data_IF_179929912443
#
_entry.id   IF_179929912443
#
_cell.length_a   1.000
_cell.length_b   1.000
_cell.length_c   1.000
_cell.angle_alpha   90.00
_cell.angle_beta   90.00
_cell.angle_gamma   90.00
#
_symmetry.space_group_name_H-M   'P 1'
#
loop_
_entity.id
_entity.type
_entity.pdbx_description
1 polymer ?
#
# COMPACT_ATOMS: atom_id res chain seq x y z
N UNK A 1 5.15 -4.10 -5.03
CA UNK A 1 4.98 -3.55 -3.75
C UNK A 1 6.32 -4.00 -2.99
N UNK A 2 6.88 -2.68 -2.56
CA UNK A 2 8.74 -3.34 -1.45
C UNK A 2 7.83 -2.84 -0.50
N UNK A 3 8.76 -3.44 0.44
CA UNK A 3 8.09 -3.65 1.98
C UNK A 3 8.39 -2.72 3.27
N UNK A 4 9.58 -1.87 2.46
CA UNK A 4 9.64 -0.70 3.13
C UNK A 4 9.18 0.43 2.88
N UNK A 5 8.47 0.75 1.56
CA UNK A 5 7.15 1.61 1.42
C UNK A 5 5.86 1.18 2.13
N UNK A 6 5.74 -0.27 2.52
CA UNK A 6 4.67 -0.54 3.29
C UNK A 6 4.63 -0.30 4.41
N UNK A 7 5.84 -0.61 5.15
CA UNK A 7 6.32 -0.29 6.68
C UNK A 7 6.05 1.19 7.23
N UNK A 8 5.94 2.44 6.24
CA UNK A 8 6.01 3.41 6.28
C UNK A 8 4.78 3.84 6.68
N UNK A 9 4.10 3.03 5.81
CA UNK A 9 2.44 3.54 6.10
C UNK A 9 1.26 2.44 7.05
N UNK A 10 1.88 1.16 7.04
CA UNK A 10 2.02 0.03 7.31
C UNK A 10 2.34 -0.66 8.86
N UNK A 11 3.09 -0.25 9.49
CA UNK A 11 4.38 -1.26 10.26
C UNK A 11 3.91 -2.26 10.96
N UNK A 12 3.02 -2.99 11.03
CA UNK A 12 2.10 -3.75 11.67
C UNK A 12 2.00 -4.61 10.73
N UNK A 13 1.98 -4.86 9.36
CA UNK A 13 1.72 -5.87 8.60
C UNK A 13 3.42 -5.96 7.92
N UNK A 14 4.63 -5.37 8.46
CA UNK A 14 5.88 -5.68 7.96
C UNK A 14 5.91 -6.35 8.90
N UNK A 15 7.20 -7.38 8.81
CA UNK A 15 7.91 -8.21 9.80
C UNK A 15 9.23 -8.05 9.93
N UNK A 16 10.45 -8.08 10.45
CA UNK A 16 11.58 -8.18 10.71
C UNK A 16 12.23 -9.58 11.11
N UNK A 17 13.08 -9.95 10.30
CA UNK A 17 13.91 -11.15 10.17
C UNK A 17 15.17 -11.43 9.53
N UNK A 18 15.75 -12.14 10.39
CA UNK A 18 17.23 -12.60 9.72
C UNK A 18 16.79 -13.52 8.74
N UNK A 19 17.41 -13.30 7.35
CA UNK A 19 17.57 -14.36 6.34
C UNK A 19 18.73 -13.87 5.58
N UNK A 20 18.82 -14.42 4.25
CA UNK A 20 20.01 -14.47 3.07
C UNK A 20 19.24 -13.78 2.07
N UNK A 21 19.92 -12.93 1.60
CA UNK A 21 19.45 -12.07 0.36
C UNK A 21 20.66 -12.62 -0.75
N UNK A 22 19.96 -12.59 -2.44
CA UNK A 22 20.61 -13.27 -2.98
C UNK A 22 21.44 -12.26 -3.98
N UNK A 23 22.15 -11.47 -3.19
CA UNK A 23 22.98 -10.11 -3.90
C UNK A 23 24.13 -10.89 -4.51
N UNK A 24 25.13 -11.75 -4.30
CA UNK A 24 26.04 -11.75 -5.08
C UNK A 24 25.41 -13.19 -6.66
N UNK A 25 24.59 -14.37 -5.78
CA UNK A 25 23.93 -14.88 -6.75
C UNK A 25 24.85 -15.80 -8.18
N UNK A 26 26.26 -16.19 -8.05
CA UNK A 26 27.00 -17.01 -8.30
C UNK A 26 27.38 -18.15 -8.67
N UNK A 27 28.28 -18.94 -9.73
CA UNK A 27 29.18 -19.74 -9.55
C UNK A 27 30.79 -19.54 -9.45
N UNK A 28 31.27 -20.17 -8.43
CA UNK A 28 32.99 -20.30 -7.75
C UNK A 28 33.33 -21.54 -7.64
N UNK A 29 34.26 -21.60 -7.34
CA UNK A 29 35.32 -22.64 -7.23
C UNK A 29 35.25 -22.30 -5.45
N UNK A 30 35.54 -23.56 -4.66
CA UNK A 30 35.78 -23.50 -3.18
C UNK A 30 37.27 -24.59 -3.42
N UNK A 31 38.45 -24.07 -2.79
CA UNK A 31 39.58 -25.01 -2.74
C UNK A 31 40.33 -24.24 -1.19
N UNK A 32 39.98 -25.31 0.07
CA UNK A 32 39.98 -25.14 1.20
C UNK A 32 39.77 -24.27 2.08
N UNK A 33 38.16 -23.66 1.77
CA UNK A 33 37.37 -22.38 2.33
C UNK A 33 37.57 -21.50 2.02
N UNK A 34 38.69 -21.15 0.66
CA UNK A 34 39.03 -20.34 -0.54
C UNK A 34 37.80 -20.07 -1.45
N UNK A 35 37.12 -19.32 -1.80
CA UNK A 35 36.89 -18.91 -2.86
C UNK A 35 36.86 -17.61 -3.58
N UNK A 36 37.07 -17.83 -5.04
CA UNK A 36 37.78 -16.41 -5.60
C UNK A 36 36.48 -15.98 -6.34
N UNK A 37 36.49 -15.13 -5.56
CA UNK A 37 34.85 -14.29 -6.06
C UNK A 37 34.98 -12.80 -6.35
N UNK A 38 34.71 -11.87 -7.08
CA UNK A 38 34.34 -10.38 -6.81
C UNK A 38 33.12 -10.54 -5.97
N UNK A 39 33.80 -9.61 -5.22
CA UNK A 39 32.80 -9.18 -3.80
C UNK A 39 32.84 -8.10 -3.55
N UNK A 40 32.13 -7.89 -1.84
CA UNK A 40 31.79 -6.72 -1.37
C UNK A 40 31.76 -7.31 0.10
N UNK A 41 32.11 -8.57 0.18
CA UNK A 41 31.92 -8.92 1.62
C UNK A 41 32.73 -8.41 2.70
N UNK A 42 32.74 -8.35 3.85
CA UNK A 42 33.16 -8.34 5.35
C UNK A 42 33.54 -9.43 5.94
N UNK A 43 34.63 -9.28 6.75
CA UNK A 43 35.09 -10.14 7.82
C UNK A 43 34.34 -10.11 8.65
N UNK A 44 33.67 -11.25 9.09
CA UNK A 44 32.75 -11.83 10.38
C UNK A 44 31.19 -11.71 9.63
N UNK A 45 31.15 -11.24 8.12
CA UNK A 45 29.47 -11.69 7.79
C UNK A 45 29.10 -13.49 7.45
N UNK A 46 27.58 -13.62 7.57
CA UNK A 46 27.03 -14.70 7.08
C UNK A 46 26.94 -15.32 5.75
N UNK A 47 27.75 -16.27 5.25
CA UNK A 47 27.33 -16.21 3.25
C UNK A 47 26.63 -17.85 3.26
N UNK A 48 25.61 -17.83 2.54
CA UNK A 48 25.21 -18.87 2.10
C UNK A 48 25.57 -19.25 0.69
N UNK A 49 25.79 -20.28 0.96
CA UNK A 49 26.68 -21.10 -0.01
C UNK A 49 26.17 -22.49 -0.29
N UNK A 50 25.60 -22.95 -1.55
CA UNK A 50 25.35 -24.10 -2.08
C UNK A 50 26.60 -24.80 -2.51
N UNK A 51 26.78 -26.07 -2.53
CA UNK A 51 27.47 -26.87 -2.53
C UNK A 51 26.82 -28.50 -3.29
N UNK A 52 27.37 -29.10 -4.00
CA UNK A 52 26.59 -30.18 -4.48
C UNK A 52 25.75 -30.31 -4.25
N UNK A 53 25.59 -31.13 -2.97
CA UNK A 53 24.77 -32.15 -2.29
C UNK A 53 24.38 -31.25 -0.83
N UNK A 54 24.24 -30.18 -0.48
CA UNK A 54 24.00 -29.27 0.47
C UNK A 54 24.24 -27.96 0.66
N UNK A 55 23.52 -27.20 1.32
CA UNK A 55 23.74 -25.82 1.76
C UNK A 55 24.48 -25.48 2.91
N UNK A 56 24.93 -24.52 3.02
CA UNK A 56 25.96 -23.64 4.45
C UNK A 56 25.73 -23.02 4.87
N UNK A 57 25.66 -22.57 5.81
CA UNK A 57 25.36 -20.84 6.06
C UNK A 57 27.10 -20.85 6.97
N UNK A 58 28.37 -20.12 6.70
CA UNK A 58 29.29 -19.89 6.96
C UNK A 58 29.88 -18.50 6.95
N UNK A 59 30.57 -18.23 7.96
CA UNK A 59 30.87 -16.87 8.40
C UNK A 59 32.27 -17.18 7.52
N UNK A 60 32.13 -15.66 7.28
CA UNK A 60 34.03 -14.70 6.33
C UNK A 60 35.00 -14.79 7.07
N UNK A 61 35.97 -15.12 7.40
CA UNK A 61 36.91 -15.46 8.29
C UNK A 61 37.78 -14.22 7.49
N UNK A 62 37.65 -13.91 6.32
CA UNK A 62 38.54 -12.82 5.68
C UNK A 62 38.09 -12.78 4.38
N UNK A 63 37.98 -11.18 3.81
CA UNK A 63 37.55 -11.05 2.31
C UNK A 63 38.43 -9.59 1.59
N UNK A 64 38.44 -9.87 0.15
CA UNK A 64 39.06 -8.71 -0.16
C UNK A 64 38.35 -8.75 -1.60
N UNK A 65 38.58 -7.27 -2.37
CA UNK A 65 37.75 -7.69 -3.82
C UNK A 65 37.81 -8.84 -4.70
N UNK A 66 38.75 -9.83 -4.44
CA UNK A 66 39.08 -10.73 -5.12
C UNK A 66 38.49 -12.10 -4.71
N UNK A 67 38.33 -12.06 -3.70
CA UNK A 67 38.07 -13.23 -3.43
C UNK A 67 37.51 -13.31 -1.45
N UNK A 68 36.75 -14.28 -1.18
CA UNK A 68 36.79 -14.29 0.38
C UNK A 68 37.18 -15.68 0.88
N UNK A 69 37.49 -16.01 2.65
CA UNK A 69 37.71 -17.55 2.85
C UNK A 69 37.03 -17.76 4.11
N UNK A 70 36.25 -18.76 4.42
CA UNK A 70 35.37 -19.17 4.64
C UNK A 70 35.65 -20.06 5.93
N UNK A 71 35.02 -20.32 6.82
CA UNK A 71 34.80 -21.59 7.98
C UNK A 71 34.51 -22.76 7.66
N UNK A 72 35.16 -23.66 6.31
CA UNK A 72 34.81 -24.79 5.93
C UNK A 72 35.90 -25.51 5.62
N UNK A 73 35.67 -27.22 5.89
CA UNK A 73 36.91 -27.81 5.15
C UNK A 73 36.33 -28.42 3.68
N UNK A 74 34.81 -27.98 2.99
CA UNK A 74 34.80 -28.27 1.87
C UNK A 74 35.35 -27.56 0.57
N UNK A 75 35.85 -28.61 -0.43
CA UNK A 75 36.08 -28.13 -1.85
C UNK A 75 35.11 -28.58 -2.79
N UNK A 76 35.29 -27.88 -4.08
CA UNK A 76 34.65 -28.09 -5.19
C UNK A 76 34.02 -27.09 -5.92
N UNK A 77 32.92 -27.12 -6.45
CA UNK A 77 32.39 -26.21 -6.71
C UNK A 77 31.14 -25.95 -5.93
N UNK A 78 30.71 -24.31 -6.18
CA UNK A 78 29.66 -23.93 -5.07
C UNK A 78 29.35 -22.42 -5.87
N UNK A 79 27.99 -22.66 -5.59
CA UNK A 79 27.38 -21.77 -5.52
C UNK A 79 27.01 -20.22 -4.27
N UNK A 80 27.64 -19.29 -4.62
CA UNK A 80 27.37 -18.17 -3.45
C UNK A 80 26.02 -17.33 -3.65
N UNK A 81 25.57 -18.15 -2.98
CA UNK A 81 23.50 -17.73 -3.15
C UNK A 81 24.16 -15.65 -2.43
N UNK A 82 24.64 -15.40 -1.32
CA UNK A 82 24.55 -14.65 -1.27
C UNK A 82 24.84 -14.37 0.56
N UNK A 83 24.64 -12.87 1.10
CA UNK A 83 25.26 -12.63 2.59
C UNK A 83 23.36 -12.88 3.48
N UNK A 84 23.65 -13.29 4.53
CA UNK A 84 22.90 -13.05 5.72
C UNK A 84 22.39 -11.55 5.97
N UNK A 85 21.34 -11.51 6.39
CA UNK A 85 21.25 -9.55 6.84
C UNK A 85 19.79 -10.22 8.06
N UNK A 86 19.89 -9.56 8.62
CA UNK A 86 19.03 -9.01 10.05
C UNK A 86 17.63 -8.47 10.05
N UNK A 87 17.73 -7.32 8.95
CA UNK A 87 15.91 -6.03 8.44
C UNK A 87 15.75 -7.09 7.29
N UNK A 88 15.93 -8.46 6.68
CA UNK A 88 15.32 -8.64 6.16
C UNK A 88 13.76 -8.11 6.27
N UNK A 89 12.57 -7.57 5.51
CA UNK A 89 11.40 -7.61 5.75
C UNK A 89 10.31 -8.04 4.83
N UNK A 90 9.67 -8.90 5.21
CA UNK A 90 8.58 -9.75 4.60
C UNK A 90 7.01 -9.01 4.89
N UNK A 91 6.13 -9.09 4.12
CA UNK A 91 4.86 -8.29 4.17
C UNK A 91 3.61 -9.35 4.31
N UNK A 92 2.99 -9.23 5.07
CA UNK A 92 1.45 -9.79 5.79
C UNK A 92 0.26 -9.46 4.85
N UNK A 93 0.74 -9.94 3.95
CA UNK A 93 -0.38 -10.00 2.50
C UNK A 93 -1.65 -10.43 3.26
N UNK A 94 -1.92 -11.54 3.87
CA UNK A 94 -3.41 -11.86 4.88
C UNK A 94 -3.96 -10.61 5.58
N UNK A 95 -3.09 -10.05 6.44
CA UNK A 95 -3.39 -8.49 7.37
C UNK A 95 -4.05 -7.56 5.89
N UNK A 96 -3.13 -7.30 4.81
CA UNK A 96 -3.41 -6.57 3.15
C UNK A 96 -4.68 -7.16 2.96
N UNK A 97 -4.99 -7.99 2.88
CA UNK A 97 -6.01 -8.42 2.45
C UNK A 97 -7.65 -8.18 3.14
N UNK A 98 -7.12 -8.65 4.59
CA UNK A 98 -8.13 -8.44 5.68
C UNK A 98 -8.47 -6.51 5.95
N UNK A 99 -7.36 -5.45 5.85
CA UNK A 99 -7.39 -4.39 5.88
C UNK A 99 -8.11 -4.09 4.14
N UNK A 100 -7.88 -4.38 3.51
CA UNK A 100 -8.90 -3.92 2.03
C UNK A 100 -10.19 -4.44 2.38
N UNK A 101 -10.95 -5.35 3.16
CA UNK A 101 -12.07 -5.64 2.83
C UNK A 101 -13.06 -5.11 4.38
N UNK A 102 -12.09 -4.42 4.93
CA UNK A 102 -11.99 -3.54 6.05
C UNK A 102 -12.94 -2.03 5.57
N UNK A 103 -11.98 -1.82 4.77
CA UNK A 103 -11.86 -0.27 3.73
C UNK A 103 -12.94 -0.51 2.99
N UNK A 104 -13.56 -1.56 2.43
CA UNK A 104 -14.66 -1.66 1.34
C UNK A 104 -15.61 -1.67 1.90
N UNK A 105 -15.80 -2.31 2.92
CA UNK A 105 -17.02 -2.43 3.67
C UNK A 105 -17.21 -0.87 4.34
N UNK A 106 -16.57 0.20 4.75
CA UNK A 106 -16.58 1.23 5.32
C UNK A 106 -16.88 2.59 4.04
N UNK A 107 -16.41 2.16 3.05
CA UNK A 107 -16.81 2.43 1.45
C UNK A 107 -18.09 2.46 1.26
N UNK A 108 -18.54 1.06 1.32
CA UNK A 108 -19.76 0.89 1.35
C UNK A 108 -20.78 1.30 2.20
N UNK A 109 -20.99 1.57 3.38
CA UNK A 109 -21.69 2.77 4.12
C UNK A 109 -21.35 3.99 4.11
N UNK A 110 -20.33 4.16 3.53
CA UNK A 110 -20.57 6.02 3.31
C UNK A 110 -21.16 6.28 2.08
N UNK A 111 -21.20 5.22 0.99
CA UNK A 111 -21.52 5.67 -0.25
C UNK A 111 -23.08 5.43 0.20
N UNK A 112 -23.75 4.49 1.50
CA UNK A 112 -25.18 4.36 1.39
C UNK A 112 -25.63 5.66 2.24
N UNK A 113 -24.98 6.44 2.80
CA UNK A 113 -25.20 7.53 3.48
C UNK A 113 -25.60 8.71 2.50
N UNK A 114 -24.52 8.85 1.92
CA UNK A 114 -24.54 9.49 0.61
C UNK A 114 -25.43 9.52 -0.28
N UNK A 115 -25.80 8.58 -0.75
CA UNK A 115 -27.23 8.13 -1.30
C UNK A 115 -28.57 8.49 -0.43
N UNK A 116 -28.66 7.88 0.64
CA UNK A 116 -30.10 8.72 1.59
C UNK A 116 -29.82 10.43 1.67
N UNK A 117 -28.83 11.19 1.61
CA UNK A 117 -28.32 12.42 2.00
C UNK A 117 -28.83 13.17 0.45
N UNK A 118 -28.37 12.36 -0.29
CA UNK A 118 -28.92 12.85 -1.71
C UNK A 118 -30.12 12.72 -2.21
N UNK A 119 -31.37 11.92 -1.85
CA UNK A 119 -32.39 11.49 -1.90
C UNK A 119 -32.98 12.40 -1.64
N UNK A 120 -32.69 12.76 -0.17
CA UNK A 120 -33.43 13.93 0.99
C UNK A 120 -32.69 15.42 0.01
N UNK A 121 -32.00 15.53 -0.04
CA UNK A 121 -31.80 16.63 -1.17
C UNK A 121 -32.86 17.28 -2.00
N UNK A 122 -32.94 15.42 -2.82
CA UNK A 122 -33.88 16.25 -3.90
C UNK A 122 -35.27 16.14 -4.11
N UNK A 123 -35.58 15.73 -3.00
CA UNK A 123 -36.74 15.55 -1.93
C UNK A 123 -37.40 17.05 -1.95
N UNK A 124 -36.26 17.82 -1.14
CA UNK A 124 -36.45 19.33 -0.54
C UNK A 124 -36.41 19.85 -1.70
N UNK A 125 -35.53 19.93 -2.77
CA UNK A 125 -35.72 20.86 -3.80
C UNK A 125 -36.89 20.43 -4.60
N UNK A 126 -38.11 19.55 -4.85
CA UNK A 126 -39.04 19.40 -5.28
C UNK A 126 -40.39 19.87 -4.66
N UNK A 127 -39.78 20.26 -3.52
CA UNK A 127 -40.70 20.94 -2.36
C UNK A 127 -40.13 22.82 -2.45
N UNK A 128 -39.02 22.80 -2.27
CA UNK A 128 -39.12 23.95 -2.60
C UNK A 128 -39.51 24.47 -4.69
N UNK A 129 -39.64 23.93 -5.54
CA UNK A 129 -40.25 23.89 -6.85
C UNK A 129 -41.76 23.94 -6.49
N UNK A 130 -42.08 23.49 -5.37
CA UNK A 130 -43.61 23.60 -5.74
C UNK A 130 -43.79 25.08 -4.69
N UNK A 131 -43.38 25.60 -3.74
CA UNK A 131 -43.60 26.75 -3.04
C UNK A 131 -42.86 27.88 -3.73
N UNK A 132 -41.95 27.87 -4.38
CA UNK A 132 -41.84 29.21 -5.66
C UNK A 132 -43.22 29.09 -6.51
N UNK A 133 -43.85 28.04 -7.25
CA UNK A 133 -44.75 28.07 -7.99
C UNK A 133 -45.65 28.72 -7.21
N UNK A 134 -46.49 28.10 -5.87
CA UNK A 134 -47.34 28.82 -5.42
C UNK A 134 -47.30 30.24 -5.20
N UNK A 135 -46.02 30.49 -4.55
CA UNK A 135 -45.40 31.99 -4.53
C UNK A 135 -45.83 32.74 -5.90
N UNK A 136 -45.94 32.61 -6.74
CA UNK A 136 -45.67 33.10 -8.33
C UNK A 136 -47.23 32.85 -8.59
N UNK A 137 -47.65 32.11 -7.80
CA UNK A 137 -49.74 32.38 -8.30
C UNK A 137 -50.07 33.31 -7.21
N UNK A 138 -49.53 33.56 -5.98
CA UNK A 138 -50.35 34.09 -4.86
C UNK A 138 -49.97 35.69 -5.64
N UNK A 139 -48.59 36.18 -5.89
CA UNK A 139 -48.14 37.48 -6.24
C UNK A 139 -48.86 37.86 -8.04
N UNK A 140 -49.52 36.65 -8.27
CA UNK A 140 -50.08 37.22 -9.45
C UNK A 140 -51.82 37.31 -9.13
N UNK A 141 -52.31 36.41 -8.46
CA UNK A 141 -53.93 36.56 -7.79
C UNK A 141 -53.64 38.28 -7.09
N UNK A 142 -52.51 38.62 -5.88
CA UNK A 142 -52.75 40.13 -5.57
C UNK A 142 -52.39 40.94 -6.41
N UNK A 143 -51.46 40.92 -7.59
CA UNK A 143 -51.78 42.02 -8.79
C UNK A 143 -52.90 41.98 -9.51
N UNK A 144 -53.37 41.18 -9.62
CA UNK A 144 -54.88 41.06 -10.06
C UNK A 144 -55.97 42.20 -9.31
N UNK A 145 -55.79 41.70 -7.92
CA UNK A 145 -57.06 42.05 -6.82
C UNK A 145 -56.55 43.67 -6.82
N UNK A 146 -55.46 44.15 -7.36
CA UNK A 146 -54.54 45.04 -7.05
C UNK A 146 -55.49 46.31 -7.96
N UNK A 147 -55.20 46.15 -9.14
CA UNK A 147 -56.01 46.00 -10.57
C UNK A 147 -57.38 46.11 -10.10
N UNK A 148 -57.66 45.66 -10.14
CA UNK A 148 -59.84 45.95 -9.75
C UNK A 148 -59.99 46.96 -8.76
N UNK A 149 -59.14 46.87 -7.58
CA UNK A 149 -59.71 47.79 -6.97
C UNK A 149 -59.42 48.83 -7.25
N UNK A 150 -58.07 49.52 -8.01
CA UNK A 150 -57.48 50.66 -8.66
C UNK A 150 -58.83 50.95 -9.56
N UNK A 151 -59.72 50.31 -10.06
CA UNK A 151 -60.56 50.74 -11.61
C UNK A 151 -62.01 50.89 -10.86
N UNK A 152 -62.03 50.08 -9.76
CA UNK A 152 -63.80 50.37 -8.88
C UNK A 152 -63.41 51.96 -7.94
N UNK A 153 -61.99 52.84 -7.72
CA UNK A 153 -61.91 53.84 -6.92
C UNK A 153 -61.99 55.02 -7.86
N UNK A 154 -62.14 55.00 -9.69
CA UNK A 154 -62.08 56.04 -10.20
C UNK A 154 -63.88 55.94 -10.99
N UNK A 155 -64.30 55.76 -10.44
CA UNK A 155 -65.92 55.42 -11.07
C UNK A 155 -66.32 57.00 -10.33
N UNK A 156 -66.49 58.21 -10.75
CA UNK A 156 -67.28 59.17 -9.65
C UNK A 156 -68.70 59.11 -9.55
#
# INVERSE_FOLDING_TARGET
MIAQQVEQIYPHIVSKSTNTIPDIYQLAECINGNIKLKNDLSEGQMVKLIFENKEVLSRVIYADENGFQIDTEESGKVFVYGREVDDFRTVDYEAISMLNVSATQELLKRIQSLERENKMLKANDSQLMGLKSKIETLEKSVSLLLQEKNTVSIKP
#
